data_IF_386865835564
#
_entry.id   IF_386865835564
#
_cell.length_a   1.000
_cell.length_b   1.000
_cell.length_c   1.000
_cell.angle_alpha   90.00
_cell.angle_beta   90.00
_cell.angle_gamma   90.00
#
_symmetry.space_group_name_H-M   'P 1'
#
loop_
_entity.id
_entity.type
_entity.pdbx_description
1 polymer ?
#
# COMPACT_ATOMS: atom_id res chain seq x y z
N UNK A 1 -11.38 -10.75 -13.19
CA UNK A 1 -12.48 -11.31 -13.13
C UNK A 1 -12.42 -10.67 -11.35
N UNK A 2 -13.48 -11.46 -11.06
CA UNK A 2 -13.83 -10.93 -9.64
C UNK A 2 -13.87 -12.05 -8.51
N UNK A 3 -13.61 -12.07 -7.45
CA UNK A 3 -13.20 -13.10 -6.64
C UNK A 3 -13.87 -12.91 -5.09
N UNK A 4 -14.78 -13.30 -4.80
CA UNK A 4 -15.48 -13.10 -3.25
C UNK A 4 -15.77 -14.58 -2.68
N UNK A 5 -14.18 -14.62 -2.06
CA UNK A 5 -14.23 -16.25 -1.63
C UNK A 5 -14.69 -16.84 -0.19
N UNK A 6 -16.03 -17.50 0.02
CA UNK A 6 -16.30 -17.91 1.34
C UNK A 6 -15.31 -18.14 2.42
N UNK A 7 -15.64 -18.28 3.34
CA UNK A 7 -14.30 -19.05 4.74
C UNK A 7 -13.95 -20.59 4.71
N UNK A 8 -14.86 -20.85 3.57
CA UNK A 8 -14.73 -22.58 3.37
C UNK A 8 -13.90 -23.01 1.66
N UNK A 9 -13.51 -21.95 1.31
CA UNK A 9 -13.13 -21.97 -0.27
C UNK A 9 -11.35 -22.62 -0.02
N UNK A 10 -11.23 -23.61 -0.41
CA UNK A 10 -10.19 -24.76 0.25
C UNK A 10 -9.38 -24.59 -1.16
N UNK A 11 -9.34 -24.37 -1.97
CA UNK A 11 -8.70 -23.97 -3.66
C UNK A 11 -9.55 -23.48 -4.56
N UNK A 12 -8.76 -22.38 -5.26
CA UNK A 12 -9.02 -21.12 -6.25
C UNK A 12 -8.16 -21.73 -7.85
N UNK A 13 -8.54 -22.08 -8.67
CA UNK A 13 -8.09 -22.90 -9.89
C UNK A 13 -8.35 -21.73 -11.35
N UNK A 14 -7.54 -20.45 -11.40
CA UNK A 14 -7.61 -19.80 -12.56
C UNK A 14 -6.88 -19.98 -13.52
N UNK A 15 -7.01 -20.46 -14.44
CA UNK A 15 -6.78 -20.54 -16.30
C UNK A 15 -7.19 -20.00 -17.15
N UNK A 16 -6.45 -18.15 -17.00
CA UNK A 16 -7.34 -17.16 -17.14
C UNK A 16 -5.64 -15.87 -18.37
N UNK A 17 -5.62 -16.38 -19.58
CA UNK A 17 -4.27 -15.98 -19.77
C UNK A 17 -4.21 -14.49 -20.35
N UNK A 18 -5.22 -14.15 -20.25
CA UNK A 18 -6.26 -12.85 -21.11
C UNK A 18 -6.41 -12.74 -20.18
N UNK A 19 -6.29 -12.68 -18.73
CA UNK A 19 -7.23 -11.70 -18.01
C UNK A 19 -6.03 -10.50 -17.76
N UNK A 20 -6.94 -9.42 -17.33
CA UNK A 20 -6.37 -7.68 -17.77
C UNK A 20 -6.54 -7.49 -15.98
N UNK A 21 -7.92 -7.54 -15.55
CA UNK A 21 -7.81 -7.16 -13.96
C UNK A 21 -8.18 -8.57 -13.02
N UNK A 22 -8.12 -8.48 -12.25
CA UNK A 22 -8.05 -9.49 -11.03
C UNK A 22 -8.63 -8.76 -9.70
N UNK A 23 -9.81 -9.16 -9.16
CA UNK A 23 -9.90 -8.90 -7.71
C UNK A 23 -10.30 -9.84 -7.03
N UNK A 24 -9.86 -9.75 -5.58
CA UNK A 24 -10.11 -10.54 -4.53
C UNK A 24 -10.42 -9.59 -3.38
N UNK A 25 -11.91 -9.83 -2.97
CA UNK A 25 -12.48 -10.09 -1.66
C UNK A 25 -12.76 -11.21 -1.30
N UNK A 26 -13.11 -10.56 0.34
CA UNK A 26 -13.61 -12.01 1.32
C UNK A 26 -12.21 -12.18 1.82
N UNK A 27 -12.46 -13.67 2.21
CA UNK A 27 -10.72 -14.64 2.91
C UNK A 27 -10.16 -15.09 1.91
N UNK A 28 -8.76 -15.22 2.04
CA UNK A 28 -7.78 -15.89 1.32
C UNK A 28 -8.29 -17.28 1.41
N UNK A 29 -8.12 -18.39 0.09
CA UNK A 29 -8.07 -19.49 -0.22
C UNK A 29 -7.16 -20.30 0.40
N UNK A 30 -7.07 -21.50 0.68
CA UNK A 30 -5.91 -22.39 1.46
C UNK A 30 -4.82 -22.44 0.24
N UNK A 31 -4.92 -23.53 -1.06
CA UNK A 31 -4.46 -22.49 -2.14
C UNK A 31 -4.30 -22.10 -3.34
N UNK A 32 -3.79 -21.67 -3.88
CA UNK A 32 -3.90 -20.78 -5.46
C UNK A 32 -2.89 -21.48 -6.54
N UNK A 33 -4.07 -22.21 -7.09
CA UNK A 33 -3.47 -22.68 -8.49
C UNK A 33 -3.11 -21.27 -9.39
N UNK A 34 -2.82 -20.35 -9.73
CA UNK A 34 -3.10 -18.96 -10.74
C UNK A 34 -2.11 -18.82 -11.76
N UNK A 35 -2.67 -19.35 -12.22
CA UNK A 35 -1.79 -20.12 -14.02
C UNK A 35 -1.20 -18.95 -14.67
N UNK A 36 0.18 -18.85 -14.92
CA UNK A 36 0.59 -17.27 -15.06
C UNK A 36 -0.51 -16.76 -16.34
N UNK A 37 -0.67 -15.30 -15.79
CA UNK A 37 -1.56 -14.47 -16.47
C UNK A 37 -0.45 -12.95 -17.19
N UNK A 38 0.05 -13.49 -18.36
CA UNK A 38 1.16 -12.03 -19.17
C UNK A 38 0.40 -11.11 -19.04
N UNK A 39 -1.34 -11.35 -19.20
CA UNK A 39 -2.03 -9.89 -19.91
C UNK A 39 -2.85 -8.86 -18.40
N UNK A 40 -1.92 -9.70 -17.19
CA UNK A 40 -2.49 -8.59 -15.76
C UNK A 40 -2.00 -7.82 -15.68
N UNK A 41 -3.14 -6.61 -16.13
CA UNK A 41 -2.33 -5.48 -15.39
C UNK A 41 -3.05 -4.59 -14.26
N UNK A 42 -3.52 -4.99 -13.63
CA UNK A 42 -4.41 -4.58 -12.14
C UNK A 42 -5.02 -5.68 -11.58
N UNK A 43 -4.59 -5.57 -10.43
CA UNK A 43 -4.90 -6.70 -9.09
C UNK A 43 -5.21 -5.71 -7.73
N UNK A 44 -6.43 -5.83 -7.26
CA UNK A 44 -6.66 -5.41 -6.62
C UNK A 44 -6.77 -6.57 -5.39
N UNK A 45 -6.26 -6.59 -3.82
CA UNK A 45 -6.53 -7.87 -2.90
C UNK A 45 -6.79 -6.49 -2.01
N UNK A 46 -8.43 -6.75 -1.63
CA UNK A 46 -9.00 -6.43 -0.57
C UNK A 46 -10.00 -7.49 0.67
N UNK A 47 -9.13 -8.31 1.61
CA UNK A 47 -9.27 -8.76 2.37
C UNK A 47 -10.19 -8.65 2.85
N UNK A 48 -11.36 -9.15 3.82
CA UNK A 48 -12.46 -8.37 4.91
C UNK A 48 -11.54 -8.58 6.22
N UNK A 49 -11.79 -7.52 6.55
CA UNK A 49 -11.61 -7.74 8.40
C UNK A 49 -12.83 -8.45 9.05
N UNK A 50 -12.27 -9.53 8.92
CA UNK A 50 -12.94 -10.68 9.58
C UNK A 50 -12.55 -10.50 11.45
N UNK A 51 -13.27 -10.22 11.87
CA UNK A 51 -12.18 -9.99 13.37
C UNK A 51 -12.16 -11.81 14.04
N UNK A 52 -11.62 -12.44 13.50
CA UNK A 52 -11.41 -13.19 14.03
C UNK A 52 -9.29 -13.62 13.32
N UNK A 53 -8.70 -12.25 13.07
CA UNK A 53 -7.29 -11.85 12.73
C UNK A 53 -6.01 -12.81 12.89
N UNK A 54 -5.91 -14.27 13.22
CA UNK A 54 -5.19 -14.48 14.15
C UNK A 54 -4.45 -15.56 12.69
N UNK A 55 -5.23 -16.33 11.89
CA UNK A 55 -4.99 -17.47 11.32
C UNK A 55 -5.35 -17.05 9.75
N UNK A 56 -4.76 -16.12 9.46
CA UNK A 56 -4.69 -16.27 7.78
C UNK A 56 -3.01 -16.73 7.44
N UNK A 57 -2.79 -17.54 6.59
CA UNK A 57 -1.32 -18.35 6.41
C UNK A 57 -0.54 -17.02 6.18
N UNK A 58 0.32 -16.73 6.10
CA UNK A 58 1.54 -15.73 5.79
C UNK A 58 1.54 -16.84 4.12
N UNK A 59 1.84 -17.46 4.49
CA UNK A 59 1.79 -18.67 3.46
C UNK A 59 1.05 -18.55 2.15
N UNK A 60 -0.23 -18.17 2.44
CA UNK A 60 -1.20 -18.02 1.86
C UNK A 60 -0.92 -16.71 0.66
N UNK A 61 -0.75 -15.34 1.61
CA UNK A 61 -0.65 -13.85 1.09
C UNK A 61 1.23 -14.14 0.25
N UNK A 62 1.84 -15.00 0.64
CA UNK A 62 2.99 -14.83 -0.15
C UNK A 62 2.43 -15.89 -1.85
N UNK A 63 1.99 -16.90 -1.76
CA UNK A 63 1.82 -17.65 -2.56
C UNK A 63 1.11 -16.96 -3.91
N UNK A 64 -0.29 -15.87 -3.50
CA UNK A 64 -0.83 -15.06 -3.99
C UNK A 64 0.30 -14.06 -4.66
N UNK A 65 0.76 -13.71 -3.69
CA UNK A 65 1.66 -12.64 -4.40
C UNK A 65 3.04 -12.71 -5.49
N UNK A 66 3.25 -14.20 -5.41
CA UNK A 66 4.09 -14.51 -6.51
C UNK A 66 3.65 -14.95 -7.62
N UNK A 67 2.34 -14.93 -7.90
CA UNK A 67 1.28 -14.60 -9.34
C UNK A 67 0.81 -13.03 -9.85
N UNK A 68 1.39 -12.57 -9.30
CA UNK A 68 1.15 -10.59 -9.26
C UNK A 68 2.26 -10.07 -9.75
N UNK A 69 3.43 -10.29 -10.09
CA UNK A 69 4.77 -9.38 -10.47
C UNK A 69 4.48 -8.92 -11.93
N UNK A 70 3.74 -9.46 -12.63
CA UNK A 70 3.46 -8.80 -14.03
C UNK A 70 2.88 -7.62 -13.65
N UNK A 71 2.03 -7.47 -12.59
CA UNK A 71 0.93 -5.86 -12.69
C UNK A 71 1.45 -4.62 -12.62
N UNK A 72 1.00 -3.92 -13.30
CA UNK A 72 1.28 -2.86 -13.72
C UNK A 72 0.64 -1.48 -11.76
N UNK A 73 -0.65 -2.71 -11.97
CA UNK A 73 -1.33 -1.67 -10.56
C UNK A 73 -1.33 -2.63 -9.57
N UNK A 74 -1.09 -2.21 -8.37
CA UNK A 74 -1.83 -2.94 -7.04
C UNK A 74 -2.62 -2.21 -6.44
N UNK A 75 -3.55 -2.82 -6.12
CA UNK A 75 -4.44 -2.17 -4.34
C UNK A 75 -4.32 -3.45 -3.77
N UNK A 76 -3.55 -2.94 -2.32
CA UNK A 76 -3.14 -3.84 -1.19
C UNK A 76 -3.67 -2.86 -0.05
N UNK A 77 -4.26 -4.34 0.63
CA UNK A 77 -6.04 -3.98 1.63
C UNK A 77 -4.98 -4.12 2.61
N UNK A 78 -5.04 -3.41 3.72
CA UNK A 78 -4.54 -3.69 4.88
C UNK A 78 -4.27 -5.31 5.81
N UNK A 79 -5.53 -6.09 5.41
CA UNK A 79 -4.99 -7.70 6.33
C UNK A 79 -3.94 -7.78 5.50
N UNK A 80 -4.24 -7.65 3.94
CA UNK A 80 -3.50 -8.92 2.80
C UNK A 80 -1.60 -7.99 3.36
N UNK A 81 -1.66 -6.73 3.78
CA UNK A 81 0.23 -5.91 4.04
C UNK A 81 -0.28 -7.08 5.52
N UNK A 82 -1.04 -6.91 6.72
CA UNK A 82 -0.53 -7.58 7.56
C UNK A 82 -0.58 -9.17 7.67
N UNK A 83 -1.15 -10.59 7.22
CA UNK A 83 -0.31 -11.67 6.18
C UNK A 83 1.39 -11.76 6.08
N UNK A 84 1.35 -10.51 5.11
CA UNK A 84 2.87 -10.44 4.37
C UNK A 84 3.75 -10.14 5.38
N UNK A 85 3.27 -9.17 6.41
CA UNK A 85 4.22 -9.01 7.35
C UNK A 85 4.71 -9.74 8.75
N UNK A 86 4.04 -11.17 8.20
CA UNK A 86 4.85 -11.91 9.13
C UNK A 86 5.76 -13.00 8.61
N UNK A 87 5.43 -12.55 6.99
CA UNK A 87 6.42 -13.78 6.48
C UNK A 87 7.79 -13.03 6.46
N UNK A 88 8.81 -14.45 7.14
CA UNK A 88 10.22 -14.53 7.03
C UNK A 88 10.99 -13.18 5.91
N UNK A 89 11.63 -12.26 6.48
CA UNK A 89 12.68 -11.83 5.22
C UNK A 89 12.87 -12.86 4.26
N UNK A 90 14.04 -13.81 4.74
CA UNK A 90 14.39 -14.79 3.75
C UNK A 90 13.65 -15.38 2.40
N UNK A 91 12.42 -15.66 2.92
CA UNK A 91 11.03 -16.10 1.81
C UNK A 91 10.40 -15.09 1.12
N UNK A 92 10.34 -13.64 2.14
CA UNK A 92 9.83 -12.81 1.58
C UNK A 92 10.86 -12.35 0.09
N UNK A 93 12.54 -12.27 0.72
CA UNK A 93 13.19 -11.49 -0.85
C UNK A 93 13.56 -12.37 -1.59
N UNK A 94 13.22 -13.81 -1.57
CA UNK A 94 13.12 -14.74 -2.84
C UNK A 94 11.84 -14.54 -3.80
N UNK A 95 10.97 -13.76 -3.68
CA UNK A 95 9.80 -13.31 -4.61
C UNK A 95 10.70 -12.78 -5.60
N UNK A 96 9.96 -12.98 -7.35
CA UNK A 96 10.20 -12.03 -8.35
C UNK A 96 10.29 -10.19 -8.25
N UNK A 97 11.14 -9.89 -8.17
CA UNK A 97 10.88 -8.64 -8.26
C UNK A 97 9.73 -8.18 -9.62
N UNK A 98 8.73 -7.00 -8.75
CA UNK A 98 7.72 -6.52 -9.66
C UNK A 98 8.30 -5.25 -10.41
N UNK A 99 8.90 -5.72 -11.22
CA UNK A 99 9.35 -4.56 -12.32
C UNK A 99 8.34 -4.01 -13.29
N UNK A 100 7.39 -4.62 -13.22
CA UNK A 100 5.96 -3.72 -13.83
C UNK A 100 5.33 -3.06 -13.05
N UNK A 101 5.32 -2.83 -12.12
CA UNK A 101 4.84 -2.22 -10.79
C UNK A 101 4.73 -0.45 -11.33
N UNK A 102 3.82 -0.05 -11.56
CA UNK A 102 4.36 1.42 -11.61
C UNK A 102 3.30 2.18 -10.57
N UNK A 103 2.41 1.76 -10.18
CA UNK A 103 1.13 2.33 -8.72
C UNK A 103 0.73 1.27 -8.39
N UNK A 104 1.00 1.56 -6.98
CA UNK A 104 0.70 0.71 -5.53
C UNK A 104 -0.04 1.71 -4.89
N UNK A 105 -1.51 1.37 -4.50
CA UNK A 105 -2.53 1.60 -3.90
C UNK A 105 -2.24 0.77 -2.78
N UNK A 106 -2.57 1.81 -0.96
CA UNK A 106 -2.17 1.15 0.05
C UNK A 106 -4.10 1.30 0.66
N UNK A 107 -4.81 0.58 0.82
CA UNK A 107 -6.12 0.93 1.40
C UNK A 107 -6.18 0.46 2.69
N UNK A 108 -6.09 1.07 3.75
CA UNK A 108 -5.89 1.01 5.44
C UNK A 108 -7.12 1.00 5.74
N UNK A 109 -7.81 -0.45 6.28
CA UNK A 109 -9.04 -0.53 7.09
C UNK A 109 -8.69 -0.62 8.43
N UNK A 110 -7.38 -1.23 8.77
CA UNK A 110 -6.89 -2.23 10.39
C UNK A 110 -5.70 -1.77 10.77
N UNK A 111 -5.17 -1.46 12.11
CA UNK A 111 -3.90 -1.32 12.59
C UNK A 111 -3.40 -2.45 12.81
N UNK A 112 -1.92 -2.49 11.88
CA UNK A 112 -0.93 -3.14 12.63
C UNK A 112 0.23 -3.74 11.66
N UNK A 113 1.77 -3.37 11.82
CA UNK A 113 2.70 -4.27 10.49
C UNK A 113 2.67 -3.97 8.95
N UNK A 114 1.02 -3.23 8.74
CA UNK A 114 1.71 -2.69 7.50
C UNK A 114 2.72 -1.64 6.72
N UNK A 115 3.17 -1.19 7.97
CA UNK A 115 4.45 -0.58 7.62
C UNK A 115 5.99 -1.18 7.65
N UNK A 116 6.04 -2.35 7.64
CA UNK A 116 7.12 -3.26 7.06
C UNK A 116 6.94 -3.68 5.78
N UNK A 117 5.64 -4.93 5.67
CA UNK A 117 5.46 -5.39 4.84
C UNK A 117 5.36 -4.01 3.19
N UNK A 118 4.98 -2.92 3.81
CA UNK A 118 5.08 -2.02 2.40
C UNK A 118 6.28 -1.62 2.31
N UNK A 119 7.13 -1.50 3.39
CA UNK A 119 8.49 -1.39 2.69
C UNK A 119 9.40 -2.31 2.09
N UNK A 120 8.72 -3.87 2.65
CA UNK A 120 9.38 -4.62 1.85
C UNK A 120 8.74 -4.68 0.41
N UNK A 121 7.59 -4.19 -0.10
CA UNK A 121 7.00 -4.73 -0.81
C UNK A 121 7.59 -3.27 -1.58
N UNK A 122 7.98 -2.18 -1.77
CA UNK A 122 8.84 -0.83 -2.14
C UNK A 122 10.39 -1.69 -2.45
N UNK A 123 11.10 -2.27 -1.94
CA UNK A 123 12.21 -2.48 -2.09
C UNK A 123 12.12 -3.89 -3.44
N UNK A 124 10.94 -4.44 -3.36
CA UNK A 124 10.99 -5.31 -4.62
C UNK A 124 10.73 -4.91 -5.70
N UNK A 125 9.68 -2.83 -6.10
CA UNK A 125 8.80 -2.41 -6.87
C UNK A 125 10.10 -1.76 -7.53
N UNK A 126 10.94 -1.93 -8.00
CA UNK A 126 12.01 -0.69 -8.69
C UNK A 126 11.28 0.35 -9.27
N UNK A 127 10.42 0.11 -10.31
CA UNK A 127 9.85 1.19 -10.90
C UNK A 127 8.82 1.73 -10.44
N UNK A 128 8.65 1.63 -9.41
CA UNK A 128 7.44 2.05 -8.71
C UNK A 128 7.24 3.96 -8.75
N UNK A 129 6.23 4.10 -9.85
CA UNK A 129 6.13 5.66 -9.95
C UNK A 129 5.15 6.27 -8.78
N UNK A 130 3.90 5.80 -8.60
CA UNK A 130 3.15 6.30 -7.56
C UNK A 130 2.71 5.06 -6.44
N UNK A 131 2.58 6.16 -5.34
CA UNK A 131 2.53 5.52 -3.88
C UNK A 131 1.03 6.14 -3.69
N UNK A 132 -0.18 5.63 -3.46
CA UNK A 132 -1.35 6.27 -3.41
C UNK A 132 -1.56 5.39 -1.42
N UNK A 133 -2.36 6.57 -0.05
CA UNK A 133 -3.00 6.18 0.73
C UNK A 133 -4.38 5.94 0.50
N UNK A 134 -4.94 5.28 0.24
CA UNK A 134 -6.88 5.34 -0.09
C UNK A 134 -7.33 5.89 1.14
N UNK A 135 -7.14 5.66 2.32
CA UNK A 135 -7.57 6.00 3.57
C UNK A 135 -6.35 6.59 4.53
N UNK A 136 -6.87 7.23 5.53
CA UNK A 136 -6.06 7.52 6.45
C UNK A 136 -5.50 6.81 8.10
N UNK A 137 -4.37 6.65 8.06
CA UNK A 137 -3.62 5.93 8.88
C UNK A 137 -4.19 6.05 10.26
N UNK A 138 -4.67 5.20 10.65
CA UNK A 138 -5.85 5.35 12.49
C UNK A 138 -4.62 4.60 13.21
N UNK A 139 -4.79 5.82 14.40
CA UNK A 139 -3.61 5.91 15.60
C UNK A 139 -4.94 4.74 16.30
N UNK A 140 -5.10 4.53 16.68
CA UNK A 140 -6.16 4.15 17.77
C UNK A 140 -5.43 2.81 18.36
N UNK A 141 -5.03 1.91 17.48
CA UNK A 141 -4.63 0.65 17.61
C UNK A 141 -3.24 -0.12 17.48
N UNK A 142 -2.22 1.19 17.06
CA UNK A 142 -0.67 0.42 16.77
C UNK A 142 0.14 0.70 18.23
N UNK A 143 1.07 -0.06 18.10
CA UNK A 143 1.98 -0.43 19.50
C UNK A 143 3.51 0.53 19.25
N UNK A 144 3.96 1.01 19.63
CA UNK A 144 5.42 1.54 19.37
C UNK A 144 6.04 1.28 18.45
N UNK A 145 6.29 0.33 17.75
CA UNK A 145 6.79 0.12 16.28
C UNK A 145 6.24 -0.84 15.06
N UNK A 146 5.87 0.35 14.59
CA UNK A 146 4.76 0.44 13.54
C UNK A 146 5.61 -0.09 12.29
N UNK A 147 6.53 -0.33 11.80
CA UNK A 147 7.23 -0.85 10.87
C UNK A 147 7.61 0.02 10.03
N UNK A 148 7.36 1.17 10.14
CA UNK A 148 8.02 2.54 9.44
C UNK A 148 9.31 3.40 9.21
N UNK A 149 9.82 2.26 9.30
CA UNK A 149 11.38 2.93 8.91
C UNK A 149 12.08 1.77 8.06
N UNK A 150 13.09 2.89 7.64
CA UNK A 150 13.67 2.19 5.75
C UNK A 150 15.49 1.92 6.47
N UNK A 151 15.45 0.49 6.53
CA UNK A 151 16.94 -0.06 7.04
C UNK A 151 17.61 0.57 5.72
N UNK A 152 17.07 0.44 4.50
CA UNK A 152 17.67 0.93 3.35
C UNK A 152 16.50 1.61 2.46
N UNK A 153 16.79 2.44 1.64
CA UNK A 153 15.74 3.39 1.02
C UNK A 153 15.80 2.52 -0.58
N UNK A 154 14.50 1.90 -0.41
CA UNK A 154 14.44 1.47 -1.69
C UNK A 154 14.61 2.06 -3.02
N UNK A 155 15.17 1.24 -3.76
CA UNK A 155 15.60 2.09 -5.72
C UNK A 155 14.17 2.97 -6.00
N UNK A 156 13.30 2.36 -6.09
CA UNK A 156 12.12 2.85 -6.69
C UNK A 156 12.00 4.76 -6.14
N UNK A 157 12.49 4.89 -4.48
CA UNK A 157 11.75 6.66 -3.98
C UNK A 157 13.31 7.15 -4.46
N UNK A 158 14.50 6.65 -4.75
CA UNK A 158 15.62 7.26 -5.43
C UNK A 158 15.34 7.73 -6.86
N UNK A 159 14.78 6.64 -7.72
CA UNK A 159 14.92 7.21 -8.60
C UNK A 159 13.36 7.11 -9.97
N UNK A 160 12.55 6.68 -9.31
CA UNK A 160 11.14 6.47 -10.03
C UNK A 160 9.82 7.16 -9.34
N UNK A 161 9.84 7.30 -8.52
CA UNK A 161 8.74 7.65 -7.52
C UNK A 161 8.50 9.23 -7.60
N UNK A 162 7.38 9.68 -8.46
CA UNK A 162 7.07 10.90 -9.10
C UNK A 162 5.84 11.32 -8.08
N UNK A 163 4.68 10.65 -7.60
CA UNK A 163 3.63 11.15 -7.38
C UNK A 163 3.72 9.78 -5.71
N UNK A 164 3.43 11.26 -4.36
CA UNK A 164 2.84 10.17 -3.63
C UNK A 164 1.62 11.08 -3.22
N UNK A 165 0.43 10.58 -3.01
CA UNK A 165 -1.23 11.02 -2.77
C UNK A 165 -1.65 9.79 -1.73
N UNK A 166 -2.04 11.14 -0.78
CA UNK A 166 -2.78 10.29 0.48
C UNK A 166 -4.26 10.63 0.45
N UNK A 167 -5.26 10.26 0.32
CA UNK A 167 -6.98 10.57 0.49
C UNK A 167 -7.46 10.23 1.92
N UNK A 168 -8.35 10.81 2.41
CA UNK A 168 -8.91 11.14 3.91
C UNK A 168 -7.73 11.10 4.76
N UNK A 169 -6.77 12.12 4.37
CA UNK A 169 -5.91 12.43 5.42
C UNK A 169 -6.31 13.56 6.67
N UNK A 170 -5.91 12.69 8.09
CA UNK A 170 -6.51 13.43 9.18
C UNK A 170 -5.63 14.18 10.09
N UNK A 171 -4.16 13.87 9.29
CA UNK A 171 -3.19 15.06 9.67
C UNK A 171 -2.75 15.14 11.20
N UNK A 172 -3.12 13.78 11.73
CA UNK A 172 -2.39 13.28 13.04
C UNK A 172 -0.64 13.50 12.71
N UNK A 173 -0.34 13.26 14.42
CA UNK A 173 1.28 13.12 13.82
C UNK A 173 1.88 11.96 13.18
N UNK A 174 1.43 10.64 12.97
CA UNK A 174 2.04 9.67 12.62
C UNK A 174 1.48 9.55 11.19
N UNK A 175 0.74 9.95 10.55
CA UNK A 175 0.07 10.11 8.53
C UNK A 175 1.04 11.67 8.32
N UNK A 176 1.52 12.60 9.48
CA UNK A 176 2.90 14.00 9.03
C UNK A 176 4.26 13.04 9.12
N UNK A 177 4.31 11.90 9.91
CA UNK A 177 5.78 11.13 10.31
C UNK A 177 5.43 10.40 8.99
N UNK A 178 5.07 9.60 8.34
CA UNK A 178 4.89 8.72 7.09
C UNK A 178 4.79 9.82 5.76
N UNK A 179 4.50 11.02 5.77
CA UNK A 179 4.34 11.90 4.81
C UNK A 179 6.10 12.51 4.26
N UNK A 180 6.48 12.68 6.02
CA UNK A 180 8.06 13.18 6.16
C UNK A 180 8.86 11.58 5.98
N UNK A 181 9.05 11.04 6.15
CA UNK A 181 9.63 10.01 5.57
C UNK A 181 9.58 9.74 4.39
N UNK A 182 8.52 9.65 3.69
CA UNK A 182 8.65 9.74 1.74
C UNK A 182 9.43 10.95 1.45
N UNK A 183 9.13 12.12 1.84
CA UNK A 183 9.31 13.36 1.52
C UNK A 183 11.24 13.59 1.46
N UNK A 184 11.44 13.21 3.13
CA UNK A 184 13.15 13.12 2.94
C UNK A 184 13.70 12.09 2.22
N UNK A 185 13.13 11.31 1.24
CA UNK A 185 14.12 9.70 0.84
C UNK A 185 13.54 10.13 -0.62
N UNK A 186 12.17 10.43 -1.03
CA UNK A 186 12.28 10.65 -2.77
C UNK A 186 12.16 11.13 -3.41
N UNK A 187 13.60 11.07 -4.21
CA UNK A 187 14.63 11.99 -4.72
C UNK A 187 14.46 12.86 -6.47
N UNK A 188 13.07 11.75 -6.60
CA UNK A 188 12.38 12.35 -7.75
C UNK A 188 11.12 12.66 -7.76
N UNK A 189 10.31 13.03 -6.67
CA UNK A 189 9.34 13.36 -6.14
C UNK A 189 9.00 14.44 -6.73
N UNK A 190 7.86 14.67 -7.75
CA UNK A 190 7.34 15.76 -8.11
C UNK A 190 5.81 15.60 -7.80
N UNK A 191 4.95 15.02 -6.92
CA UNK A 191 3.83 15.68 -6.88
C UNK A 191 3.75 14.77 -5.01
N UNK A 192 3.53 15.44 -4.33
CA UNK A 192 2.64 15.44 -3.10
C UNK A 192 1.11 15.83 -2.86
N UNK A 193 0.49 14.98 -2.95
CA UNK A 193 -1.14 15.08 -3.03
C UNK A 193 -1.56 14.82 -1.66
N UNK A 194 -2.68 16.16 -1.19
CA UNK A 194 -2.91 15.54 0.51
C UNK A 194 -4.68 15.88 0.38
N UNK A 195 -5.32 15.00 -0.07
CA UNK A 195 -7.03 15.07 0.32
C UNK A 195 -7.67 14.88 1.57
N UNK A 196 -7.70 15.89 2.66
CA UNK A 196 -7.96 16.37 3.35
C UNK A 196 -9.34 15.57 4.16
N UNK A 197 -9.01 14.16 5.69
CA UNK A 197 -10.79 13.78 5.58
C UNK A 197 -11.65 14.83 5.97
N UNK A 198 -13.12 14.40 5.99
CA UNK A 198 -14.06 15.42 6.26
C UNK A 198 -14.01 15.30 7.94
N UNK A 199 -13.36 15.43 8.47
CA UNK A 199 -12.87 15.75 9.61
C UNK A 199 -12.44 16.69 9.52
N UNK A 200 -10.81 16.72 9.28
CA UNK A 200 -10.22 17.94 9.43
C UNK A 200 -10.71 19.07 8.41
N UNK A 201 -11.43 18.58 7.30
CA UNK A 201 -11.83 19.62 6.73
C UNK A 201 -12.50 20.69 7.16
N UNK A 202 -13.59 19.93 7.93
CA UNK A 202 -14.19 21.10 8.82
C UNK A 202 -13.55 21.82 10.18
N UNK A 203 -12.95 21.16 10.57
CA UNK A 203 -11.50 21.90 11.31
C UNK A 203 -10.55 23.28 10.70
N UNK A 204 -11.07 24.42 10.58
CA UNK A 204 -10.12 25.04 9.95
C UNK A 204 -8.85 25.49 10.54
N UNK A 205 -8.60 25.66 11.86
CA UNK A 205 -8.03 25.33 12.73
C UNK A 205 -6.53 24.79 12.77
N UNK A 206 -6.39 23.39 12.65
CA UNK A 206 -6.28 22.31 12.62
C UNK A 206 -6.20 22.35 11.06
N UNK A 207 -6.51 21.73 10.19
CA UNK A 207 -6.76 22.39 8.90
C UNK A 207 -5.22 23.08 8.93
N UNK A 208 -5.28 24.63 8.76
CA UNK A 208 -4.45 25.60 8.89
C UNK A 208 -2.70 25.33 9.30
N UNK A 209 -3.33 24.42 10.36
CA UNK A 209 -1.96 23.59 11.30
C UNK A 209 -1.45 22.54 10.42
N UNK A 210 -1.90 21.86 10.18
CA UNK A 210 -1.37 20.94 9.36
C UNK A 210 -0.91 21.59 8.21
N UNK A 211 -1.30 21.89 7.56
CA UNK A 211 -1.05 22.95 5.78
C UNK A 211 -0.15 23.24 5.97
N UNK A 212 0.83 23.86 7.52
CA UNK A 212 1.90 24.52 7.76
C UNK A 212 2.99 23.65 8.26
N UNK A 213 2.61 22.57 8.92
CA UNK A 213 3.44 21.12 9.05
C UNK A 213 4.12 20.76 7.73
N UNK A 214 3.12 20.72 6.85
CA UNK A 214 3.38 19.59 5.57
C UNK A 214 4.15 20.67 4.45
N UNK A 215 4.17 21.89 4.47
CA UNK A 215 5.03 22.92 4.14
C UNK A 215 6.54 22.99 4.27
N UNK A 216 6.72 22.98 5.75
CA UNK A 216 7.93 23.20 6.53
C UNK A 216 8.58 21.94 6.51
N UNK A 217 7.58 20.62 6.06
CA UNK A 217 8.30 19.60 5.50
C UNK A 217 9.83 19.17 4.78
N UNK A 218 10.94 18.79 5.22
CA UNK A 218 11.72 19.05 4.30
C UNK A 218 11.80 17.52 3.19
N UNK A 219 12.27 18.18 1.90
CA UNK A 219 12.07 17.17 0.68
C UNK A 219 13.22 17.36 -0.02
N UNK A 220 13.47 15.83 -0.18
CA UNK A 220 14.30 15.55 -0.83
C UNK A 220 14.77 16.17 -2.27
N UNK A 221 13.41 15.78 -2.98
CA UNK A 221 13.37 16.53 -4.56
C UNK A 221 13.18 18.10 -4.38
N UNK A 222 13.62 19.13 -4.86
CA UNK A 222 13.80 20.45 -5.26
C UNK A 222 12.05 20.51 -6.39
N UNK A 223 11.79 20.03 -6.92
CA UNK A 223 10.80 19.66 -8.03
C UNK A 223 9.46 19.14 -7.16
N UNK A 224 9.62 18.61 -6.21
CA UNK A 224 7.91 18.23 -5.27
C UNK A 224 7.31 19.13 -5.14
N UNK A 225 5.61 19.36 -5.57
CA UNK A 225 4.88 19.86 -5.36
C UNK A 225 3.99 19.84 -4.32
N UNK A 226 3.65 20.50 -3.01
CA UNK A 226 2.43 19.95 -2.81
C UNK A 226 1.43 20.58 -3.00
N UNK A 227 -0.07 19.88 -3.24
CA UNK A 227 -1.06 19.71 -3.59
C UNK A 227 -2.25 19.74 -2.94
N UNK A 228 -2.79 20.76 -2.48
CA UNK A 228 -4.48 19.58 -1.71
C UNK A 228 -5.07 20.02 -2.41
N UNK A 229 -6.14 18.66 -2.61
CA UNK A 229 -7.44 18.49 -3.47
C UNK A 229 -8.31 18.97 -2.42
N UNK A 230 -9.79 19.21 -2.92
CA UNK A 230 -10.94 19.52 -1.96
C UNK A 230 -11.48 18.21 -2.52
N UNK A 231 -12.74 17.96 -1.62
CA UNK A 231 -13.49 16.54 -2.10
C UNK A 231 -14.55 17.08 -2.70
N UNK A 232 -14.47 17.25 -4.29
CA UNK A 232 -15.52 17.48 -5.01
C UNK A 232 -17.16 16.45 -4.47
N UNK A 233 -17.83 16.80 -3.62
CA UNK A 233 -18.81 16.08 -3.01
C UNK A 233 -19.87 15.80 -4.11
#
# INVERSE_FOLDING_TARGET
MFIDAPPSCHQIDIDAPSLEVFQHKGTLAEVYDLHSFPSLIDANISLSDINDWINEDENIAINLLEHLFYVKHLVAGSCFLGALSRVDDDVFYELPSFHNLTCLEVVWSSPDLVGSALMRLLQISPKLETLVFSHGIDARLCGEDNGWKLTTVPECLLSHLRVLEFRQFSGDQRELGVVKLFSENARVLQKLIISTSSALSRDLSSKSQVKEQLQMLPRASSNCKLTFKEETG
#
